data_IF_641619613395
#
_entry.id   IF_641619613395
#
_cell.length_a   1.000
_cell.length_b   1.000
_cell.length_c   1.000
_cell.angle_alpha   90.00
_cell.angle_beta   90.00
_cell.angle_gamma   90.00
#
_symmetry.space_group_name_H-M   'P 1'
#
loop_
_entity.id
_entity.type
_entity.pdbx_description
1 polymer ?
#
# COMPACT_ATOMS: atom_id res chain seq x y z
N UNK A 1 5.04 -44.86 1.49
CA UNK A 1 4.08 -44.19 2.23
C UNK A 1 4.55 -43.01 2.91
N UNK A 2 4.53 -42.11 2.65
CA UNK A 2 4.88 -40.54 2.99
C UNK A 2 3.96 -40.43 4.04
N UNK A 3 4.93 -40.82 5.32
CA UNK A 3 4.47 -40.77 7.13
C UNK A 3 4.01 -39.09 7.45
N UNK A 4 4.01 -38.45 6.79
CA UNK A 4 3.48 -36.62 6.61
C UNK A 4 2.26 -36.36 7.12
N UNK A 5 1.64 -36.17 7.93
CA UNK A 5 0.66 -34.94 8.50
C UNK A 5 0.19 -34.29 7.70
N UNK A 6 -0.91 -34.74 6.83
CA UNK A 6 -1.98 -33.62 5.86
C UNK A 6 -2.45 -32.46 6.81
N UNK A 7 -2.47 -31.31 6.12
CA UNK A 7 -3.27 -30.31 7.02
C UNK A 7 -4.79 -30.44 7.90
N UNK A 8 -5.45 -31.36 6.76
CA UNK A 8 -7.00 -32.05 7.47
C UNK A 8 -6.53 -32.49 8.52
N UNK A 9 -5.57 -33.39 8.01
CA UNK A 9 -5.09 -34.56 9.62
C UNK A 9 -4.99 -33.74 10.92
N UNK A 10 -4.04 -32.78 10.79
CA UNK A 10 -3.75 -31.70 11.79
C UNK A 10 -4.97 -31.56 12.35
N UNK A 11 -5.88 -30.54 11.63
CA UNK A 11 -7.13 -30.58 12.01
C UNK A 11 -8.11 -30.93 12.73
N UNK A 12 -7.96 -32.13 12.47
CA UNK A 12 -9.06 -33.50 12.97
C UNK A 12 -9.15 -33.35 14.19
N UNK A 13 -7.23 -33.71 14.35
CA UNK A 13 -6.56 -33.78 16.09
C UNK A 13 -7.16 -33.16 16.61
N UNK A 14 -7.29 -32.08 16.53
CA UNK A 14 -7.46 -30.62 17.16
C UNK A 14 -9.52 -30.43 17.87
N UNK A 15 -9.86 -31.50 16.91
CA UNK A 15 -11.11 -31.19 17.00
C UNK A 15 -11.97 -30.31 16.26
N UNK A 16 -11.16 -29.82 15.12
CA UNK A 16 -12.17 -28.62 13.91
C UNK A 16 -13.05 -30.16 13.17
N UNK A 17 -14.19 -29.77 13.21
CA UNK A 17 -15.51 -30.40 12.28
C UNK A 17 -14.87 -29.83 11.03
N UNK A 18 -15.22 -31.15 10.24
CA UNK A 18 -15.22 -31.09 8.69
C UNK A 18 -16.29 -29.47 8.11
N UNK A 19 -17.06 -29.07 8.75
CA UNK A 19 -18.00 -28.21 9.07
C UNK A 19 -17.46 -27.09 8.76
N UNK A 20 -16.80 -26.30 10.07
CA UNK A 20 -15.79 -25.68 10.00
C UNK A 20 -14.32 -26.04 9.38
N UNK A 21 -13.95 -26.54 9.04
CA UNK A 21 -12.64 -26.87 7.42
C UNK A 21 -13.11 -26.24 6.41
N UNK A 22 -14.46 -26.45 6.33
CA UNK A 22 -15.01 -26.47 4.72
C UNK A 22 -15.27 -24.56 4.87
N UNK A 23 -15.83 -23.76 6.08
CA UNK A 23 -15.95 -22.42 6.32
C UNK A 23 -14.65 -21.75 5.78
N UNK A 24 -13.68 -22.20 6.81
CA UNK A 24 -12.20 -21.80 6.39
C UNK A 24 -11.57 -22.42 4.93
N UNK A 25 -11.82 -22.93 4.00
CA UNK A 25 -11.92 -23.33 2.74
C UNK A 25 -12.81 -21.93 2.37
N UNK A 26 -13.90 -21.85 2.21
CA UNK A 26 -14.66 -20.60 1.77
C UNK A 26 -14.16 -19.51 1.81
N UNK A 27 -13.77 -19.09 3.63
CA UNK A 27 -12.76 -17.69 3.80
C UNK A 27 -11.79 -17.23 2.76
N UNK A 28 -11.12 -18.52 2.87
CA UNK A 28 -9.75 -18.70 2.28
C UNK A 28 -9.94 -18.11 1.08
N UNK A 29 -10.93 -18.59 0.00
CA UNK A 29 -10.96 -18.08 -1.60
C UNK A 29 -11.49 -16.69 -1.39
N UNK A 30 -12.54 -16.39 -0.38
CA UNK A 30 -12.68 -14.91 -0.90
C UNK A 30 -11.69 -14.41 0.03
N UNK A 31 -10.64 -14.22 0.81
CA UNK A 31 -9.51 -13.75 0.68
C UNK A 31 -8.72 -13.45 -0.72
N UNK A 32 -8.67 -14.90 -1.39
CA UNK A 32 -7.92 -14.52 -2.13
C UNK A 32 -8.75 -13.37 -4.03
N UNK A 33 -9.83 -13.42 -3.35
CA UNK A 33 -10.65 -12.81 -4.66
C UNK A 33 -11.06 -14.06 -5.60
N UNK A 34 -11.38 -15.25 -5.38
CA UNK A 34 -11.82 -16.40 -5.82
C UNK A 34 -13.11 -16.56 -5.53
N UNK A 35 -13.60 -17.04 -6.52
CA UNK A 35 -15.19 -17.73 -6.59
C UNK A 35 -15.54 -18.71 -6.11
N UNK A 36 -16.69 -18.82 -5.26
CA UNK A 36 -17.04 -20.07 -4.99
C UNK A 36 -16.57 -21.19 -4.70
N UNK A 37 -16.49 -21.50 -6.71
CA UNK A 37 -16.56 -22.53 -7.16
C UNK A 37 -14.87 -23.24 -6.76
N UNK A 38 -14.17 -22.24 -5.66
CA UNK A 38 -12.98 -22.71 -5.53
C UNK A 38 -12.57 -23.24 -4.28
N UNK A 39 -13.65 -23.37 -3.13
CA UNK A 39 -13.38 -24.14 -1.82
C UNK A 39 -13.24 -25.52 -2.10
N UNK A 40 -13.87 -26.19 -3.18
CA UNK A 40 -13.58 -27.85 -3.27
C UNK A 40 -12.27 -27.84 -3.62
N UNK A 41 -11.33 -27.37 -3.99
CA UNK A 41 -10.27 -27.40 -4.81
C UNK A 41 -8.91 -26.87 -3.84
N UNK A 42 -9.63 -25.61 -2.72
CA UNK A 42 -8.91 -25.33 -1.40
C UNK A 42 -8.98 -26.89 -0.36
N UNK A 43 -10.43 -27.47 -0.51
CA UNK A 43 -10.14 -28.53 0.54
C UNK A 43 -9.72 -29.96 -0.24
N UNK A 44 -9.69 -29.89 -1.35
CA UNK A 44 -9.05 -30.98 -1.63
C UNK A 44 -7.43 -31.00 -1.32
N UNK A 45 -6.63 -29.81 -1.67
CA UNK A 45 -4.96 -29.03 -1.59
C UNK A 45 -4.78 -29.86 -0.12
N UNK A 46 -5.99 -28.99 1.00
CA UNK A 46 -5.55 -29.21 2.49
C UNK A 46 -5.98 -30.78 3.18
N UNK A 47 -6.35 -31.75 2.59
CA UNK A 47 -7.15 -32.89 2.43
C UNK A 47 -5.64 -34.01 2.62
N UNK A 48 -5.26 -33.65 1.21
CA UNK A 48 -4.40 -34.66 0.43
C UNK A 48 -2.77 -34.29 0.75
N UNK A 49 -2.36 -32.50 0.49
CA UNK A 49 -0.59 -32.49 0.59
C UNK A 49 -0.60 -32.26 2.27
N UNK A 50 0.79 -32.80 2.37
CA UNK A 50 1.72 -32.41 3.62
C UNK A 50 1.81 -31.13 3.76
N UNK A 51 2.19 -30.44 4.69
CA UNK A 51 1.84 -29.17 5.07
C UNK A 51 3.69 -29.06 4.19
N UNK A 52 3.73 -28.01 3.42
CA UNK A 52 4.94 -27.07 3.18
C UNK A 52 5.95 -26.60 3.95
N UNK A 53 7.35 -27.28 4.42
CA UNK A 53 8.51 -26.92 5.10
C UNK A 53 8.93 -25.08 4.58
N UNK A 54 8.95 -24.33 5.63
CA UNK A 54 9.41 -22.95 5.42
C UNK A 54 10.25 -22.64 6.51
N UNK A 55 11.44 -22.15 6.13
CA UNK A 55 12.48 -21.42 6.83
C UNK A 55 12.25 -19.97 6.50
N UNK A 56 12.12 -19.55 7.94
CA UNK A 56 12.35 -17.88 8.01
C UNK A 56 13.13 -17.20 8.65
N UNK A 57 14.50 -16.35 8.41
CA UNK A 57 15.20 -15.91 8.27
C UNK A 57 14.90 -14.31 8.05
N UNK A 58 16.03 -13.43 9.52
CA UNK A 58 15.96 -12.35 9.74
C UNK A 58 17.12 -11.76 9.36
N UNK A 59 17.32 -10.65 8.42
CA UNK A 59 18.69 -9.69 8.29
C UNK A 59 18.43 -8.53 9.11
N UNK A 60 18.88 -7.47 8.77
CA UNK A 60 18.87 -5.61 8.61
C UNK A 60 17.01 -5.81 8.82
N UNK A 61 16.74 -5.72 9.85
CA UNK A 61 14.87 -5.37 10.20
C UNK A 61 14.45 -4.40 11.44
N UNK A 62 13.08 -4.42 11.43
CA UNK A 62 12.25 -4.03 12.51
C UNK A 62 11.34 -4.96 12.83
N UNK A 63 11.48 -6.07 12.40
CA UNK A 63 9.92 -7.48 13.05
C UNK A 63 8.80 -6.90 12.81
N UNK A 64 8.13 -6.05 11.67
CA UNK A 64 7.24 -5.18 11.40
C UNK A 64 6.64 -6.13 11.20
N UNK A 65 7.09 -6.95 9.88
CA UNK A 65 6.79 -7.82 9.02
C UNK A 65 6.15 -9.60 9.53
N UNK A 66 7.16 -9.92 10.28
CA UNK A 66 6.51 -10.74 11.27
C UNK A 66 5.31 -10.50 12.31
N UNK A 67 5.71 -9.07 12.46
CA UNK A 67 4.26 -8.41 13.36
C UNK A 67 3.16 -8.81 12.53
N UNK A 68 3.10 -7.87 11.21
CA UNK A 68 2.21 -7.95 10.44
C UNK A 68 1.06 -9.21 10.40
N UNK A 69 2.64 -10.20 9.75
CA UNK A 69 2.17 -11.96 9.44
C UNK A 69 1.14 -12.18 10.90
N UNK A 70 1.45 -12.39 11.88
CA UNK A 70 0.54 -12.88 13.15
C UNK A 70 -0.72 -12.13 13.42
N UNK A 71 -0.62 -10.91 12.57
CA UNK A 71 -2.28 -10.34 13.18
C UNK A 71 -3.05 -10.52 11.80
N UNK A 72 -2.72 -11.50 11.16
CA UNK A 72 -3.49 -12.12 10.29
C UNK A 72 -4.67 -12.61 10.64
N UNK A 73 -6.20 -12.04 10.22
CA UNK A 73 -7.62 -12.32 10.61
C UNK A 73 -8.28 -13.88 10.11
N UNK A 74 -7.68 -13.82 8.55
CA UNK A 74 -8.17 -14.94 7.90
C UNK A 74 -7.32 -15.34 6.71
N UNK A 75 -6.84 -16.49 7.27
CA UNK A 75 -6.33 -17.39 7.89
C UNK A 75 -6.05 -16.81 9.12
N UNK A 76 -6.23 -17.28 10.56
CA UNK A 76 -5.32 -17.03 11.35
C UNK A 76 -3.61 -17.56 11.42
N UNK A 77 -2.97 -16.46 12.14
CA UNK A 77 -1.57 -16.73 11.77
C UNK A 77 -1.31 -17.89 12.89
N UNK A 78 -1.92 -18.89 13.69
CA UNK A 78 -2.13 -19.73 14.58
C UNK A 78 -2.92 -20.97 13.10
N UNK A 79 -3.68 -20.82 12.53
CA UNK A 79 -4.24 -21.60 11.89
C UNK A 79 -2.89 -22.04 10.06
N UNK A 80 -2.50 -20.90 10.12
CA UNK A 80 -1.37 -21.00 9.35
C UNK A 80 -0.13 -21.78 9.71
N UNK A 81 0.37 -21.90 11.08
CA UNK A 81 1.52 -22.65 11.49
C UNK A 81 1.06 -23.65 12.08
N UNK A 82 -0.25 -23.70 12.26
CA UNK A 82 -0.53 -25.04 12.86
C UNK A 82 -0.79 -25.80 11.95
N UNK A 83 -1.36 -25.12 10.85
CA UNK A 83 -2.22 -26.10 9.57
C UNK A 83 -2.19 -26.23 8.39
N UNK A 84 -1.67 -24.76 7.77
CA UNK A 84 -0.85 -24.38 6.46
C UNK A 84 0.55 -25.20 6.19
N UNK A 85 1.41 -24.41 6.65
CA UNK A 85 2.81 -24.72 6.76
C UNK A 85 3.18 -25.64 8.20
N UNK A 86 4.60 -25.71 7.96
CA UNK A 86 5.58 -25.76 8.69
C UNK A 86 6.63 -25.20 8.92
N UNK A 87 6.52 -24.13 9.61
CA UNK A 87 7.57 -23.19 10.21
C UNK A 87 8.28 -23.67 10.81
N UNK A 88 9.32 -23.79 10.34
CA UNK A 88 10.27 -25.17 10.98
C UNK A 88 11.71 -24.33 11.46
N UNK A 89 11.66 -22.90 11.00
CA UNK A 89 12.88 -22.15 11.47
C UNK A 89 12.25 -20.94 11.32
N UNK A 90 12.20 -20.42 12.39
CA UNK A 90 11.81 -18.25 12.72
C UNK A 90 12.61 -18.06 14.00
N UNK A 91 13.71 -17.35 13.92
CA UNK A 91 14.49 -16.75 15.32
C UNK A 91 13.45 -16.09 15.93
N UNK A 92 12.35 -15.44 15.65
CA UNK A 92 11.13 -15.17 16.31
C UNK A 92 10.48 -15.71 17.70
N UNK A 93 10.00 -16.69 16.83
CA UNK A 93 8.67 -17.96 17.76
C UNK A 93 9.40 -19.01 18.26
N UNK A 94 10.81 -19.53 17.32
CA UNK A 94 11.17 -21.16 17.60
C UNK A 94 11.50 -21.49 19.27
N UNK A 95 11.67 -22.27 19.47
CA UNK A 95 11.59 -22.32 20.81
C UNK A 95 13.28 -23.29 21.31
N UNK A 96 14.01 -23.37 20.30
CA UNK A 96 15.26 -23.51 20.40
C UNK A 96 16.12 -22.04 19.93
N UNK A 97 17.19 -22.08 20.89
CA UNK A 97 18.33 -21.06 20.94
C UNK A 97 19.44 -21.50 20.50
N UNK A 98 20.70 -20.69 20.36
CA UNK A 98 22.33 -21.20 19.99
C UNK A 98 22.33 -22.02 19.55
N UNK A 99 23.17 -22.95 19.90
CA UNK A 99 23.34 -24.01 19.08
C UNK A 99 22.52 -24.59 18.37
N UNK A 100 21.61 -24.99 18.97
CA UNK A 100 20.52 -25.47 18.90
C UNK A 100 19.58 -25.51 18.11
N UNK A 101 19.65 -23.90 18.00
CA UNK A 101 18.65 -23.73 16.74
C UNK A 101 19.26 -23.58 15.38
N UNK A 102 20.60 -23.20 15.03
CA UNK A 102 21.89 -24.09 14.26
C UNK A 102 21.72 -25.41 13.95
N UNK A 103 21.55 -26.20 14.33
CA UNK A 103 20.97 -27.59 14.82
C UNK A 103 19.65 -27.57 13.81
N UNK A 104 18.45 -27.15 13.82
CA UNK A 104 17.09 -27.09 13.44
C UNK A 104 17.57 -26.60 11.99
N UNK A 105 18.42 -25.38 11.82
CA UNK A 105 18.63 -24.69 10.46
C UNK A 105 19.13 -25.55 9.69
N UNK A 106 20.36 -26.02 10.31
CA UNK A 106 20.97 -26.98 9.60
C UNK A 106 20.26 -28.33 8.86
N UNK A 107 19.73 -28.88 10.03
CA UNK A 107 18.82 -30.26 9.46
C UNK A 107 18.29 -29.89 8.68
N UNK A 108 17.21 -28.88 8.98
CA UNK A 108 16.02 -28.80 8.00
C UNK A 108 16.25 -28.29 5.99
N UNK A 109 17.36 -27.51 6.04
CA UNK A 109 17.69 -26.98 5.27
C UNK A 109 18.25 -28.29 4.26
N UNK A 110 19.44 -29.05 5.42
CA UNK A 110 19.84 -30.01 4.32
C UNK A 110 18.86 -30.94 3.74
N UNK A 111 17.55 -31.71 4.93
CA UNK A 111 16.76 -32.31 5.00
C UNK A 111 15.62 -32.35 3.99
N UNK A 112 15.16 -31.43 3.32
CA UNK A 112 14.26 -30.81 2.70
C UNK A 112 14.68 -29.91 1.14
N UNK A 113 16.59 -29.56 1.13
CA UNK A 113 16.78 -29.16 -0.26
C UNK A 113 16.25 -29.47 -1.47
N UNK A 114 16.12 -28.28 -2.09
CA UNK A 114 14.76 -28.10 -3.39
C UNK A 114 13.39 -28.05 -2.84
N UNK A 115 12.81 -28.79 -1.51
CA UNK A 115 11.18 -28.28 -1.53
C UNK A 115 11.25 -27.44 -0.54
N UNK A 116 11.85 -26.71 0.75
CA UNK A 116 11.31 -25.80 1.32
C UNK A 116 11.03 -24.18 0.91
N UNK A 117 9.99 -23.56 0.88
CA UNK A 117 10.09 -22.04 1.21
C UNK A 117 11.16 -21.11 1.91
N UNK A 118 11.96 -20.29 1.28
CA UNK A 118 12.76 -19.69 2.07
C UNK A 118 11.85 -18.47 2.06
N UNK A 119 11.63 -17.83 3.52
CA UNK A 119 10.79 -16.63 3.81
C UNK A 119 12.28 -16.09 4.30
N UNK A 120 12.48 -14.37 3.96
CA UNK A 120 13.15 -13.61 4.42
C UNK A 120 12.19 -11.82 4.54
N UNK A 121 12.33 -11.67 5.89
CA UNK A 121 12.63 -10.60 6.40
C UNK A 121 13.84 -9.65 6.41
N UNK A 122 14.17 -8.44 6.31
CA UNK A 122 14.90 -7.98 6.52
C UNK A 122 15.53 -7.78 4.83
N UNK A 123 16.89 -7.41 5.11
CA UNK A 123 18.34 -7.90 4.09
C UNK A 123 19.77 -7.75 4.90
N UNK A 124 20.55 -8.27 4.04
CA UNK A 124 22.02 -8.13 3.82
C UNK A 124 22.77 -6.47 3.56
N UNK A 125 23.72 -6.44 5.12
CA UNK A 125 24.53 -5.44 4.46
C UNK A 125 25.81 -5.80 4.00
N UNK A 126 25.99 -4.71 3.14
CA UNK A 126 27.50 -5.44 2.64
C UNK A 126 28.75 -4.32 3.02
N UNK A 127 29.00 -3.60 3.78
CA UNK A 127 29.35 -2.63 4.90
C UNK A 127 30.34 -3.79 5.67
N UNK A 128 31.44 -3.03 6.11
CA UNK A 128 31.97 -3.70 7.02
C UNK A 128 32.36 -5.56 6.77
N UNK A 129 32.48 -5.94 5.73
CA UNK A 129 32.46 -7.83 5.12
C UNK A 129 31.25 -7.93 5.52
N UNK A 130 29.98 -7.61 5.56
CA UNK A 130 28.54 -7.66 6.24
C UNK A 130 28.59 -7.85 7.79
N UNK A 131 29.13 -7.57 8.49
CA UNK A 131 29.57 -7.53 10.05
C UNK A 131 28.53 -6.56 10.73
N UNK A 132 27.74 -5.76 10.05
CA UNK A 132 26.52 -4.72 10.48
C UNK A 132 25.26 -5.96 10.88
N UNK A 133 25.44 -7.00 10.19
CA UNK A 133 24.18 -8.17 10.72
C UNK A 133 24.95 -9.54 10.66
N UNK A 134 25.00 -9.89 12.19
CA UNK A 134 25.94 -11.10 12.43
C UNK A 134 24.73 -11.83 12.97
N UNK A 135 24.89 -13.42 12.78
CA UNK A 135 24.26 -14.61 12.93
C UNK A 135 25.24 -15.81 13.10
N UNK A 136 25.42 -16.69 14.18
CA UNK A 136 26.10 -17.60 14.89
C UNK A 136 27.79 -17.31 14.66
N UNK A 137 28.10 -15.87 15.31
CA UNK A 137 29.32 -15.38 14.92
C UNK A 137 29.65 -14.84 13.40
N UNK A 138 29.11 -15.07 12.41
CA UNK A 138 29.36 -15.16 10.82
C UNK A 138 28.32 -13.66 10.11
N UNK A 139 28.83 -12.90 9.25
CA UNK A 139 28.16 -12.43 8.22
C UNK A 139 26.72 -13.12 8.18
N UNK A 140 25.42 -12.35 8.23
CA UNK A 140 24.20 -12.77 7.90
C UNK A 140 23.80 -13.31 6.18
N UNK A 141 24.73 -12.67 5.18
CA UNK A 141 24.87 -12.94 4.06
C UNK A 141 25.32 -14.29 3.72
N UNK A 142 26.12 -14.85 4.39
CA UNK A 142 26.22 -16.47 4.31
C UNK A 142 25.32 -17.10 4.43
N UNK A 143 24.14 -17.01 5.74
CA UNK A 143 23.23 -17.62 6.18
C UNK A 143 22.17 -17.89 5.17
N UNK A 144 21.62 -16.22 4.11
CA UNK A 144 20.96 -16.38 3.41
C UNK A 144 21.71 -16.85 2.40
N UNK A 145 22.66 -16.93 1.69
CA UNK A 145 22.96 -17.71 0.65
C UNK A 145 23.16 -19.33 0.66
N UNK A 146 22.89 -19.91 2.17
CA UNK A 146 23.08 -21.01 2.47
C UNK A 146 21.13 -21.45 2.48
N UNK A 147 20.38 -21.08 2.82
CA UNK A 147 19.62 -21.17 3.33
C UNK A 147 18.92 -20.72 1.38
N UNK A 148 19.06 -19.75 0.72
CA UNK A 148 18.84 -19.63 -0.61
C UNK A 148 18.91 -20.92 -1.71
N UNK A 149 20.62 -21.78 -1.54
CA UNK A 149 21.02 -22.36 -2.19
C UNK A 149 19.85 -23.51 -2.33
N UNK A 150 19.21 -24.05 -1.07
CA UNK A 150 18.45 -25.08 -0.78
C UNK A 150 17.17 -24.68 -0.84
N UNK A 151 16.74 -23.68 -1.23
CA UNK A 151 15.14 -23.26 -1.22
C UNK A 151 14.62 -23.56 -2.70
N UNK A 152 13.62 -23.42 -2.65
CA UNK A 152 12.77 -24.00 -4.23
C UNK A 152 12.26 -22.80 -4.62
N UNK A 153 12.06 -21.38 -3.89
CA UNK A 153 11.38 -20.28 -3.97
C UNK A 153 11.67 -19.30 -2.69
N UNK A 154 11.46 -18.21 -2.75
CA UNK A 154 11.67 -16.94 -1.98
C UNK A 154 10.81 -16.50 -2.09
N UNK A 155 10.23 -16.07 -0.68
CA UNK A 155 9.73 -14.85 -0.41
C UNK A 155 9.94 -13.74 0.13
N UNK A 156 10.32 -12.17 -0.18
CA UNK A 156 10.76 -11.54 0.27
C UNK A 156 10.10 -10.53 0.40
N UNK A 157 9.86 -10.78 2.03
CA UNK A 157 8.65 -10.36 2.79
C UNK A 157 9.33 -8.49 3.32
N UNK A 158 8.23 -8.24 3.25
CA UNK A 158 8.32 -6.51 3.16
C UNK A 158 9.19 -5.93 2.16
N UNK A 159 9.02 -3.56 2.62
CA UNK A 159 10.53 -3.00 1.89
C UNK A 159 11.79 -3.02 2.15
N UNK A 160 11.78 -3.96 3.17
CA UNK A 160 13.14 -4.52 3.42
C UNK A 160 13.68 -4.76 2.65
N UNK A 161 13.55 -6.60 2.19
CA UNK A 161 13.80 -7.70 1.56
C UNK A 161 13.37 -7.26 0.21
N UNK A 162 12.48 -6.74 -0.21
CA UNK A 162 12.17 -6.25 -1.38
C UNK A 162 13.12 -5.41 -2.16
N UNK A 163 13.48 -4.02 -1.26
CA UNK A 163 13.55 -3.04 -1.89
C UNK A 163 15.04 -2.32 -1.34
N UNK A 164 14.87 -2.89 0.23
CA UNK A 164 16.26 -2.10 1.45
C UNK A 164 15.01 -1.53 2.60
N UNK A 165 14.30 -0.70 1.90
CA UNK A 165 13.60 0.23 2.99
C UNK A 165 14.30 1.06 3.64
N UNK A 166 14.05 1.41 5.30
CA UNK A 166 14.77 2.86 5.55
C UNK A 166 16.58 2.15 5.75
N UNK A 167 16.36 1.36 6.38
CA UNK A 167 18.21 0.94 6.54
C UNK A 167 19.18 1.16 5.23
N UNK A 168 18.71 1.35 4.11
CA UNK A 168 19.04 1.93 2.70
C UNK A 168 18.61 2.98 2.57
N UNK A 169 18.13 3.62 2.85
CA UNK A 169 17.42 5.65 2.44
C UNK A 169 18.89 5.99 2.74
N UNK A 170 18.73 7.01 2.26
CA UNK A 170 20.24 7.82 2.21
C UNK A 170 20.49 8.29 3.17
N UNK A 171 21.90 8.03 4.11
CA UNK A 171 23.17 7.28 3.34
C UNK A 171 23.59 6.15 3.22
N UNK A 172 22.34 5.60 2.96
CA UNK A 172 22.68 3.51 3.33
C UNK A 172 24.29 3.14 3.96
N UNK A 173 24.25 3.50 5.36
CA UNK A 173 25.73 3.76 6.14
C UNK A 173 25.84 2.19 5.86
N UNK A 174 25.56 1.37 6.00
CA UNK A 174 25.51 -0.38 6.09
C UNK A 174 25.75 -1.04 4.88
N UNK A 175 25.69 -0.48 3.55
CA UNK A 175 25.02 -0.78 2.48
C UNK A 175 24.09 -2.08 2.41
N UNK A 176 22.86 -1.45 3.02
CA UNK A 176 22.07 -2.46 3.07
C UNK A 176 21.35 -2.96 1.85
N UNK A 177 21.34 -4.18 1.29
CA UNK A 177 20.82 -4.57 -0.16
C UNK A 177 19.74 -5.82 -0.07
N UNK A 178 18.90 -5.24 -1.48
CA UNK A 178 17.33 -6.12 -1.34
C UNK A 178 17.93 -7.38 -1.83
N UNK A 179 17.20 -8.37 -1.52
CA UNK A 179 17.78 -9.98 -1.91
C UNK A 179 17.99 -10.02 -3.10
N UNK A 180 17.15 -9.65 -4.06
CA UNK A 180 17.56 -9.49 -5.44
C UNK A 180 18.45 -9.06 -5.80
N UNK A 181 19.04 -8.40 -5.70
CA UNK A 181 20.72 -8.00 -5.66
C UNK A 181 21.79 -9.53 -5.16
N UNK A 182 21.31 -10.23 -4.23
CA UNK A 182 22.51 -10.92 -3.64
C UNK A 182 22.14 -12.03 -3.91
N UNK A 183 20.82 -12.46 -4.46
CA UNK A 183 20.15 -14.03 -4.74
C UNK A 183 19.71 -13.74 -6.02
N UNK A 184 20.48 -14.16 -7.32
CA UNK A 184 20.23 -13.93 -8.66
C UNK A 184 19.32 -15.16 -9.43
N UNK A 185 19.59 -16.84 -8.50
CA UNK A 185 19.74 -17.68 -9.49
C UNK A 185 18.08 -18.77 -8.95
N UNK A 186 17.59 -17.64 -8.34
CA UNK A 186 16.11 -18.09 -7.48
C UNK A 186 15.13 -17.16 -7.52
N UNK A 187 13.37 -18.15 -8.03
CA UNK A 187 12.60 -17.47 -8.02
C UNK A 187 12.62 -16.42 -6.67
N UNK A 188 12.32 -14.70 -6.90
CA UNK A 188 12.06 -13.92 -5.70
C UNK A 188 10.22 -13.40 -5.73
N UNK A 189 9.43 -14.19 -4.80
CA UNK A 189 7.74 -13.22 -4.54
C UNK A 189 8.62 -12.51 -4.10
N UNK A 190 8.61 -10.59 -4.23
CA UNK A 190 8.42 -9.19 -3.61
C UNK A 190 6.91 -9.21 -2.98
N UNK A 191 6.91 -8.83 -1.73
CA UNK A 191 5.65 -8.64 -0.93
C UNK A 191 6.14 -7.51 -0.31
N UNK A 192 6.18 -6.19 -1.29
CA UNK A 192 6.59 -5.21 -0.32
C UNK A 192 5.52 -4.32 0.44
N UNK A 193 6.29 -3.28 1.10
CA UNK A 193 5.08 -2.42 2.06
C UNK A 193 5.79 -2.54 3.53
N UNK A 194 5.53 -1.65 4.74
CA UNK A 194 6.68 -1.32 5.92
C UNK A 194 5.29 -1.46 6.71
N UNK A 195 4.88 -2.47 7.30
CA UNK A 195 5.04 -3.72 7.01
C UNK A 195 3.90 -4.18 5.62
N UNK A 196 3.84 -5.27 4.74
CA UNK A 196 2.62 -5.48 3.77
C UNK A 196 1.13 -5.48 5.05
N UNK A 197 0.14 -5.61 4.24
CA UNK A 197 -1.02 -6.02 4.91
C UNK A 197 -1.02 -7.43 5.55
N UNK A 198 -1.17 -7.83 6.53
CA UNK A 198 -1.33 -9.07 7.53
C UNK A 198 -2.25 -10.00 6.73
N UNK A 199 -3.49 -9.30 6.19
CA UNK A 199 -4.14 -10.40 5.58
C UNK A 199 -3.74 -10.88 4.27
N UNK A 200 -2.99 -9.53 3.29
CA UNK A 200 -2.41 -10.06 2.12
C UNK A 200 -1.29 -11.32 2.19
N UNK A 201 -0.34 -10.95 3.03
CA UNK A 201 0.49 -11.74 3.63
C UNK A 201 0.41 -13.13 3.97
N UNK A 202 -1.20 -13.85 4.54
CA UNK A 202 -1.38 -14.60 4.78
C UNK A 202 -2.17 -15.27 3.70
N UNK A 203 -2.79 -14.31 2.48
CA UNK A 203 -3.52 -14.96 1.81
C UNK A 203 -2.52 -15.67 0.64
N UNK A 204 -1.55 -14.93 0.44
CA UNK A 204 -0.08 -15.37 -0.56
C UNK A 204 0.20 -16.29 0.10
N UNK A 205 0.40 -16.50 1.04
CA UNK A 205 0.64 -18.21 1.86
C UNK A 205 -0.48 -19.36 1.19
N UNK A 206 -1.30 -19.00 1.85
CA UNK A 206 -2.29 -20.12 0.95
C UNK A 206 -3.20 -19.98 -0.33
N UNK A 207 -2.39 -19.20 -1.06
CA UNK A 207 -2.64 -19.07 -2.88
C UNK A 207 -1.49 -20.24 -3.25
N UNK A 208 -0.20 -19.96 -2.50
CA UNK A 208 0.56 -20.88 -2.85
C UNK A 208 0.54 -22.28 -2.49
N UNK A 209 0.43 -22.64 -1.11
CA UNK A 209 -0.37 -24.06 -0.50
C UNK A 209 -0.92 -24.15 -1.18
N UNK A 210 -2.66 -23.38 -1.51
CA UNK A 210 -3.52 -24.24 -2.58
C UNK A 210 -3.51 -24.62 -3.64
N UNK A 211 -2.65 -23.71 -4.77
CA UNK A 211 -2.19 -23.84 -6.02
C UNK A 211 -1.13 -24.40 -6.19
N UNK A 212 -0.25 -24.63 -5.44
CA UNK A 212 1.15 -25.34 -5.54
C UNK A 212 2.15 -24.51 -6.86
N UNK A 213 2.18 -23.29 -6.67
CA UNK A 213 2.58 -22.58 -7.79
C UNK A 213 2.50 -21.33 -7.19
N UNK A 214 3.47 -20.29 -7.99
CA UNK A 214 3.70 -19.10 -7.35
C UNK A 214 2.82 -18.32 -7.80
N UNK A 215 2.70 -16.98 -7.20
CA UNK A 215 1.16 -16.27 -7.60
C UNK A 215 1.81 -15.02 -9.14
N UNK A 216 0.77 -15.04 -9.93
CA UNK A 216 1.08 -14.15 -10.82
C UNK A 216 1.86 -12.65 -10.84
N UNK A 217 3.15 -12.48 -11.22
CA UNK A 217 4.21 -11.47 -10.66
C UNK A 217 4.41 -10.37 -11.25
N UNK A 218 3.85 -9.34 -11.73
CA UNK A 218 4.38 -7.92 -12.26
C UNK A 218 6.00 -8.44 -12.79
N UNK A 219 6.44 -7.01 -13.63
CA UNK A 219 7.63 -6.88 -14.11
C UNK A 219 8.75 -6.57 -12.78
N UNK A 220 8.45 -6.12 -12.01
CA UNK A 220 9.59 -6.06 -11.06
C UNK A 220 9.13 -6.80 -9.14
N UNK A 221 8.40 -8.62 -10.02
CA UNK A 221 8.65 -9.66 -9.52
C UNK A 221 7.23 -9.40 -7.79
N UNK A 222 6.17 -8.80 -7.84
CA UNK A 222 4.87 -8.30 -6.91
C UNK A 222 4.12 -9.01 -7.40
N UNK A 223 3.00 -9.95 -6.63
CA UNK A 223 1.87 -10.45 -6.61
C UNK A 223 0.83 -9.17 -7.52
N UNK A 224 0.13 -9.82 -8.94
CA UNK A 224 -0.78 -9.10 -9.60
C UNK A 224 -1.71 -8.76 -8.89
N UNK A 225 -2.44 -9.99 -7.82
CA UNK A 225 -3.94 -9.67 -7.21
C UNK A 225 -3.54 -8.91 -6.29
N UNK A 226 -2.49 -8.48 -5.54
CA UNK A 226 -2.57 -7.46 -4.40
C UNK A 226 -1.85 -5.88 -5.12
N UNK A 227 -0.87 -6.47 -5.99
CA UNK A 227 -0.14 -4.81 -6.40
C UNK A 227 -0.25 -4.46 -7.73
N UNK A 228 -1.58 -5.26 -8.33
CA UNK A 228 -1.54 -4.61 -9.64
C UNK A 228 -2.32 -3.41 -9.92
N UNK A 229 -2.62 -2.72 -9.13
CA UNK A 229 -3.61 -1.55 -8.96
C UNK A 229 -2.59 -0.63 -7.99
N UNK A 230 -3.26 0.91 -8.42
CA UNK A 230 -2.67 1.70 -7.09
C UNK A 230 -3.47 1.47 -6.49
N UNK A 231 -2.93 2.64 -4.91
CA UNK A 231 -4.03 3.16 -4.12
C UNK A 231 -5.04 3.88 -4.58
N UNK A 232 -4.56 5.00 -5.23
CA UNK A 232 -5.70 5.70 -5.61
C UNK A 232 -6.55 5.49 -6.93
N UNK A 233 -6.05 4.23 -7.70
CA UNK A 233 -7.49 3.92 -8.25
C UNK A 233 -8.30 3.24 -7.12
N UNK A 234 -8.43 2.66 -6.19
CA UNK A 234 -9.04 2.48 -5.43
C UNK A 234 -9.64 2.85 -4.34
N UNK A 235 -9.07 4.66 -3.74
CA UNK A 235 -9.52 5.19 -2.82
C UNK A 235 -10.85 5.89 -3.10
N UNK A 236 -11.47 5.51 -1.43
CA UNK A 236 -12.58 6.29 -1.63
C UNK A 236 -13.01 7.68 -1.64
N UNK A 237 -11.72 8.53 -1.64
CA UNK A 237 -11.50 9.56 -1.66
C UNK A 237 -11.54 10.23 -3.26
N UNK A 238 -11.57 9.19 -3.84
CA UNK A 238 -11.14 9.63 -5.82
C UNK A 238 -12.15 11.02 -5.85
N UNK A 239 -13.58 11.05 -5.19
CA UNK A 239 -14.35 11.77 -5.66
C UNK A 239 -14.33 13.12 -5.92
N UNK A 240 -13.60 13.71 -4.32
CA UNK A 240 -12.90 14.65 -3.61
C UNK A 240 -11.83 15.13 -4.60
N UNK A 241 -10.98 14.55 -5.14
CA UNK A 241 -9.98 14.43 -5.52
C UNK A 241 -9.76 15.10 -7.31
N UNK A 242 -11.16 13.95 -7.85
CA UNK A 242 -11.60 14.62 -9.09
C UNK A 242 -12.18 16.08 -9.37
N UNK A 243 -13.04 16.20 -7.81
CA UNK A 243 -14.03 17.51 -7.97
C UNK A 243 -13.09 18.23 -7.46
N UNK A 244 -11.82 18.22 -6.99
CA UNK A 244 -10.68 19.26 -6.50
C UNK A 244 -10.95 19.82 -5.14
N UNK A 245 -11.42 18.93 -4.11
CA UNK A 245 -12.15 19.05 -2.85
C UNK A 245 -10.52 18.45 -2.09
N UNK A 246 -9.62 19.49 -1.15
CA UNK A 246 -8.68 19.02 -0.50
C UNK A 246 -8.66 20.00 0.75
N UNK A 247 -7.71 18.86 1.85
CA UNK A 247 -7.37 19.00 2.52
C UNK A 247 -6.23 20.11 2.44
N UNK A 248 -5.90 20.87 3.39
CA UNK A 248 -5.28 22.25 3.18
C UNK A 248 -4.31 22.34 4.36
N UNK A 249 -4.81 22.00 5.61
CA UNK A 249 -4.35 21.75 6.85
C UNK A 249 -4.84 20.89 7.54
N UNK A 250 -4.19 20.32 8.88
CA UNK A 250 -4.76 19.45 9.67
C UNK A 250 -5.66 19.95 10.76
N UNK A 251 -6.63 19.20 10.55
CA UNK A 251 -7.80 19.40 11.47
C UNK A 251 -8.44 20.75 10.73
N UNK A 252 -8.39 20.96 9.86
CA UNK A 252 -9.41 22.17 8.84
C UNK A 252 -10.89 21.18 8.61
N UNK A 253 -11.74 22.41 8.29
CA UNK A 253 -12.97 21.81 8.08
C UNK A 253 -13.24 20.80 7.03
N UNK A 254 -12.33 20.96 5.53
CA UNK A 254 -11.97 19.88 4.41
C UNK A 254 -11.41 18.29 5.02
N UNK A 255 -10.76 18.21 6.63
CA UNK A 255 -10.26 17.21 7.03
C UNK A 255 -10.70 16.37 7.89
N UNK A 256 -12.35 17.42 8.41
CA UNK A 256 -13.33 16.94 9.06
C UNK A 256 -14.74 16.16 8.59
N UNK A 257 -14.34 16.82 7.06
CA UNK A 257 -15.04 15.71 6.22
C UNK A 257 -14.63 14.86 5.17
N UNK A 258 -13.81 14.65 5.93
CA UNK A 258 -12.84 13.54 4.57
C UNK A 258 -12.35 14.20 3.06
N UNK A 259 -12.15 14.79 3.31
CA UNK A 259 -11.69 15.68 1.49
C UNK A 259 -10.34 14.88 1.63
N UNK A 260 -10.01 14.95 -0.13
CA UNK A 260 -8.79 14.22 -0.59
C UNK A 260 -7.47 14.81 0.13
N UNK A 261 -6.63 14.46 0.61
CA UNK A 261 -5.40 14.39 0.81
C UNK A 261 -3.99 14.61 0.26
N UNK A 262 -4.47 14.90 -0.88
CA UNK A 262 -3.82 15.07 -2.03
C UNK A 262 -2.12 16.44 -2.39
N UNK A 263 -3.11 17.46 -1.51
CA UNK A 263 -2.68 18.54 -0.75
C UNK A 263 -1.55 18.53 -0.17
N UNK A 264 -1.84 17.37 1.38
CA UNK A 264 -1.05 17.29 2.23
C UNK A 264 0.23 16.00 2.05
N UNK A 265 0.68 15.95 0.43
CA UNK A 265 1.31 15.03 0.48
C UNK A 265 0.93 13.66 0.15
N UNK A 266 -0.61 13.24 -0.36
CA UNK A 266 -0.76 11.96 -0.14
C UNK A 266 0.08 11.31 -1.51
N UNK A 267 1.42 10.44 -1.34
CA UNK A 267 1.89 9.40 -2.63
C UNK A 267 0.83 8.06 -3.37
N UNK A 268 -0.84 7.98 -2.67
CA UNK A 268 -1.23 7.09 -3.13
C UNK A 268 -1.33 7.54 -4.54
N UNK A 269 -0.78 8.41 -5.70
CA UNK A 269 -1.03 7.92 -6.94
C UNK A 269 -0.17 7.59 -7.78
N UNK A 270 1.16 7.41 -6.81
CA UNK A 270 2.17 6.43 -7.86
C UNK A 270 3.02 5.37 -6.35
N UNK A 271 1.64 5.13 -6.01
CA UNK A 271 1.76 3.46 -4.85
C UNK A 271 0.78 2.40 -4.99
N UNK A 272 1.60 1.04 -5.19
CA UNK A 272 0.27 -0.13 -5.74
C UNK A 272 0.29 -0.48 -4.52
N UNK A 273 -0.38 -0.86 -4.14
CA UNK A 273 -0.96 -1.77 -2.75
C UNK A 273 -2.48 -2.18 -2.65
N UNK A 274 -2.31 -2.82 -1.78
CA UNK A 274 -4.18 -3.59 -1.60
C UNK A 274 -5.13 -2.33 -0.22
N UNK A 275 -4.02 -1.04 -0.29
CA UNK A 275 -4.58 -0.65 1.48
C UNK A 275 -5.98 -0.24 1.19
N UNK A 276 -6.48 0.76 -0.13
CA UNK A 276 -7.74 1.13 -0.22
C UNK A 276 -8.81 0.24 -0.58
N UNK A 277 -8.21 -1.02 -0.97
CA UNK A 277 -9.35 -2.26 -1.04
C UNK A 277 -9.76 -2.90 0.11
N UNK A 278 -8.69 -3.92 -0.06
CA UNK A 278 -8.09 -4.85 1.49
C UNK A 278 -8.41 -3.85 2.66
N UNK A 279 -7.99 -3.08 2.97
CA UNK A 279 -7.65 -2.12 4.18
C UNK A 279 -6.46 -2.78 5.04
N UNK A 280 -6.50 -2.65 6.42
CA UNK A 280 -5.85 -3.25 7.66
C UNK A 280 -6.37 -3.48 8.75
N UNK A 281 -6.05 -4.37 9.24
CA UNK A 281 -6.41 -5.24 10.79
C UNK A 281 -8.21 -5.65 10.53
N UNK A 282 -8.22 -6.49 9.61
CA UNK A 282 -9.15 -7.29 9.57
C UNK A 282 -10.33 -5.91 8.83
N UNK A 283 -9.72 -5.09 7.71
CA UNK A 283 -10.32 -4.09 7.43
C UNK A 283 -11.02 -3.14 7.94
N UNK A 284 -10.35 -2.61 8.85
CA UNK A 284 -10.82 -1.39 10.09
C UNK A 284 -10.58 -0.25 9.44
N UNK A 285 -9.43 -0.17 8.98
CA UNK A 285 -8.51 1.09 8.54
C UNK A 285 -7.76 0.95 7.66
N UNK A 286 -6.98 2.29 6.51
CA UNK A 286 -5.96 2.18 6.35
C UNK A 286 -5.51 3.67 6.54
N UNK A 287 -4.09 4.00 5.88
CA UNK A 287 -3.80 5.34 6.29
C UNK A 287 -4.67 6.58 6.42
N UNK A 288 -5.34 6.97 4.77
CA UNK A 288 -5.74 7.36 4.15
C UNK A 288 -6.95 7.74 4.96
N UNK A 289 -8.02 6.45 5.22
CA UNK A 289 -9.46 6.30 5.74
C UNK A 289 -8.92 7.28 7.68
N UNK A 290 -7.51 6.96 7.86
CA UNK A 290 -7.20 7.60 9.40
C UNK A 290 -6.74 9.20 9.43
N UNK A 291 -7.10 9.69 8.12
CA UNK A 291 -6.56 11.34 7.99
C UNK A 291 -4.88 11.79 7.61
N UNK A 292 -4.36 10.40 6.90
CA UNK A 292 -2.81 10.92 6.86
C UNK A 292 -2.44 10.19 5.68
N UNK A 293 -1.77 10.98 4.60
CA UNK A 293 -1.17 10.73 3.13
C UNK A 293 -0.43 9.39 3.53
N UNK A 294 -1.32 9.00 2.05
CA UNK A 294 -0.05 7.67 1.97
C UNK A 294 1.21 7.91 1.62
N UNK A 295 2.49 7.13 2.45
CA UNK A 295 3.45 7.22 2.38
C UNK A 295 4.19 6.54 1.14
N UNK A 296 3.63 5.43 0.52
CA UNK A 296 4.32 4.72 -0.49
C UNK A 296 5.08 4.19 0.04
N UNK A 297 4.93 3.41 1.01
CA UNK A 297 5.56 2.46 1.72
C UNK A 297 6.21 1.13 1.30
N UNK A 298 5.12 0.48 -0.03
CA UNK A 298 5.23 -0.37 -0.79
C UNK A 298 6.25 -0.20 -2.08
N UNK A 299 6.50 0.94 -2.06
CA UNK A 299 7.50 1.65 -3.72
C UNK A 299 9.01 1.55 -2.90
N UNK A 300 9.69 1.28 -4.42
CA UNK A 300 11.23 1.58 -3.84
C UNK A 300 11.60 2.49 -3.94
N UNK A 301 12.70 3.04 -2.80
CA UNK A 301 13.31 3.99 -2.17
C UNK A 301 12.06 5.29 -2.07
N UNK A 302 10.85 4.89 -1.53
CA UNK A 302 9.63 5.76 -0.90
C UNK A 302 10.74 6.83 -0.11
N UNK A 303 11.18 6.49 1.04
CA UNK A 303 12.14 7.12 1.75
C UNK A 303 12.64 8.69 1.11
N UNK A 304 13.12 8.27 0.27
CA UNK A 304 14.11 9.46 -0.60
C UNK A 304 13.45 9.82 -1.82
N UNK A 305 12.09 10.21 -2.06
CA UNK A 305 11.04 10.94 -2.91
C UNK A 305 10.74 12.50 -2.35
N UNK A 306 11.68 12.81 -1.37
CA UNK A 306 11.34 14.42 -0.93
C UNK A 306 10.71 13.80 0.49
N UNK A 307 9.79 14.90 0.89
CA UNK A 307 9.46 15.31 1.71
C UNK A 307 7.72 14.47 1.82
N UNK A 308 7.06 13.64 2.52
CA UNK A 308 6.05 12.91 2.96
C UNK A 308 4.82 14.02 2.20
N UNK A 309 5.03 14.99 2.94
CA UNK A 309 3.94 15.98 3.14
C UNK A 309 4.49 17.05 1.29
N UNK A 310 5.12 16.92 0.67
CA UNK A 310 5.48 17.74 -0.80
C UNK A 310 4.38 17.13 -1.07
N UNK A 311 3.42 17.66 -2.34
CA UNK A 311 2.72 16.59 -3.36
C UNK A 311 3.77 15.93 -4.44
N UNK A 312 2.66 14.90 -5.09
CA UNK A 312 3.61 14.62 -6.11
C UNK A 312 3.39 15.08 -7.12
N UNK A 313 4.69 15.76 -7.88
CA UNK A 313 4.69 15.82 -9.16
C UNK A 313 4.37 15.00 -10.37
N UNK A 314 3.57 15.80 -11.47
CA UNK A 314 3.11 15.02 -12.69
C UNK A 314 1.94 14.05 -12.71
N UNK A 315 1.41 14.44 -11.70
CA UNK A 315 -0.15 13.54 -11.55
C UNK A 315 -1.15 14.52 -12.16
N UNK A 316 -1.85 14.48 -13.15
CA UNK A 316 -2.61 15.62 -14.06
C UNK A 316 -4.01 15.89 -12.70
N UNK A 317 -4.26 16.85 -12.81
CA UNK A 317 -5.03 17.10 -11.71
C UNK A 317 -5.71 18.27 -12.66
N UNK A 318 -7.37 18.34 -12.88
CA UNK A 318 -8.50 18.66 -13.16
C UNK A 318 -9.26 18.55 -12.14
N UNK A 319 -9.56 19.50 -11.35
CA UNK A 319 -10.94 19.42 -10.45
C UNK A 319 -12.50 19.75 -11.43
N UNK A 320 -13.21 19.08 -11.29
CA UNK A 320 -14.49 19.10 -12.38
C UNK A 320 -15.23 20.28 -11.71
N UNK A 321 -15.57 20.53 -10.03
CA UNK A 321 -16.12 21.30 -9.42
C UNK A 321 -14.99 23.14 -9.34
N UNK A 322 -13.94 22.24 -8.91
CA UNK A 322 -12.90 23.76 -8.86
C UNK A 322 -12.84 24.40 -10.29
N UNK A 323 -12.50 23.95 -11.12
CA UNK A 323 -13.17 24.42 -12.51
C UNK A 323 -14.23 25.25 -12.86
N UNK A 324 -15.13 24.82 -12.14
CA UNK A 324 -16.10 25.05 -12.57
C UNK A 324 -16.83 26.40 -11.74
N UNK A 325 -16.06 26.00 -10.63
CA UNK A 325 -16.40 27.27 -9.19
C UNK A 325 -15.72 28.69 -9.81
N UNK A 326 -14.34 28.04 -10.66
CA UNK A 326 -13.52 29.42 -10.55
C UNK A 326 -14.34 29.97 -12.63
N UNK A 327 -14.80 29.13 -13.41
CA UNK A 327 -15.40 29.72 -14.27
C UNK A 327 -16.49 30.26 -14.05
N UNK A 328 -17.59 30.28 -12.94
CA UNK A 328 -18.30 30.65 -12.30
C UNK A 328 -18.33 31.86 -11.83
N UNK A 329 -17.57 32.20 -10.85
CA UNK A 329 -16.88 33.23 -9.98
C UNK A 329 -16.61 34.03 -11.76
N UNK A 330 -15.61 33.79 -12.47
CA UNK A 330 -14.98 34.58 -13.15
C UNK A 330 -15.99 35.43 -13.89
N UNK A 331 -16.77 34.46 -14.57
CA UNK A 331 -18.02 34.70 -15.26
C UNK A 331 -19.14 35.92 -14.96
N UNK A 332 -19.06 35.87 -13.09
CA UNK A 332 -20.38 36.46 -12.27
C UNK A 332 -18.90 37.98 -12.12
N UNK A 333 -17.82 37.85 -11.69
CA UNK A 333 -16.96 38.92 -11.46
C UNK A 333 -17.04 40.29 -12.89
N UNK A 334 -16.90 39.47 -14.15
CA UNK A 334 -17.21 40.24 -15.69
C UNK A 334 -18.53 40.53 -16.02
N UNK A 335 -19.60 40.18 -15.66
CA UNK A 335 -21.02 40.88 -15.95
C UNK A 335 -20.91 41.72 -14.87
N UNK A 336 -20.38 41.69 -13.14
CA UNK A 336 -20.82 42.28 -12.04
C UNK A 336 -19.78 43.85 -12.32
N UNK A 337 -18.34 43.68 -13.23
CA UNK A 337 -17.91 44.74 -13.53
C UNK A 337 -18.71 45.27 -14.69
N UNK A 338 -18.70 44.91 -15.41
CA UNK A 338 -19.46 45.47 -16.64
C UNK A 338 -20.83 46.11 -16.34
N UNK A 339 -21.76 45.32 -15.54
CA UNK A 339 -23.05 46.30 -15.14
C UNK A 339 -22.98 47.33 -14.44
N UNK A 340 -21.42 46.88 -13.06
CA UNK A 340 -21.34 48.10 -12.60
C UNK A 340 -20.36 49.61 -13.46
N UNK A 341 -19.99 48.88 -13.86
CA UNK A 341 -18.94 50.39 -15.35
C UNK A 341 -20.39 50.76 -15.99
N UNK A 342 -21.07 50.20 -16.67
CA UNK A 342 -22.17 50.71 -17.53
C UNK A 342 -23.33 52.03 -16.64
N UNK A 343 -23.64 51.34 -14.99
CA UNK A 343 -24.16 52.59 -13.80
C UNK A 343 -23.44 53.52 -13.65
N UNK A 344 -22.53 53.33 -13.43
CA UNK A 344 -21.13 54.78 -13.52
C UNK A 344 -21.25 55.29 -14.51
N UNK A 345 -20.88 54.76 -15.79
CA UNK A 345 -20.75 55.64 -17.46
C UNK A 345 -22.32 56.46 -17.46
N UNK A 346 -23.59 55.61 -17.36
CA UNK A 346 -24.75 56.33 -17.37
C UNK A 346 -24.98 57.24 -16.67
N UNK A 347 -24.74 57.55 -15.45
CA UNK A 347 -24.92 58.33 -14.42
C UNK A 347 -23.92 59.81 -14.77
N UNK A 348 -22.88 59.60 -15.28
CA UNK A 348 -21.97 60.67 -15.76
C UNK A 348 -22.72 61.21 -16.73
N UNK A 349 -23.19 60.37 -17.37
CA UNK A 349 -23.47 61.15 -18.71
C UNK A 349 -25.03 61.75 -18.93
N UNK A 350 -26.00 61.15 -17.59
CA UNK A 350 -27.18 62.10 -17.24
C UNK A 350 -26.61 63.14 -16.50
N UNK A 351 -25.78 63.47 -15.62
CA UNK A 351 -25.20 64.29 -15.50
C UNK A 351 -25.06 65.44 -15.76
N UNK A 352 -24.20 65.21 -16.90
CA UNK A 352 -23.54 65.69 -18.32
C UNK A 352 -24.62 66.29 -19.32
N UNK A 353 -25.35 65.78 -19.46
CA UNK A 353 -26.98 65.77 -19.89
C UNK A 353 -27.94 67.03 -18.98
N UNK A 354 -27.80 67.10 -17.95
CA UNK A 354 -28.55 68.09 -17.24
C UNK A 354 -27.79 68.90 -17.07
N UNK A 355 -26.69 69.49 -16.80
CA UNK A 355 -25.54 70.19 -17.31
C UNK A 355 -25.85 71.36 -18.72
N UNK A 356 -26.09 70.62 -19.79
CA UNK A 356 -26.21 71.02 -20.69
C UNK A 356 -27.31 71.60 -20.94
N UNK A 357 -28.73 70.79 -20.43
CA UNK A 357 -29.80 71.58 -20.82
C UNK A 357 -30.01 72.58 -19.73
N UNK A 358 -28.93 72.71 -18.80
CA UNK A 358 -28.77 73.95 -17.91
C UNK A 358 -28.48 75.17 -18.81
N UNK A 359 -27.23 74.63 -19.30
CA UNK A 359 -26.59 75.63 -19.92
C UNK A 359 -27.42 75.60 -21.51
N UNK A 360 -28.64 75.51 -21.74
CA UNK A 360 -29.46 75.41 -22.88
C UNK A 360 -30.74 76.44 -22.23
N UNK A 361 -30.75 76.24 -21.26
CA UNK A 361 -32.24 77.14 -20.61
C UNK A 361 -31.79 78.51 -20.09
N UNK A 362 -30.18 79.00 -19.82
CA UNK A 362 -29.92 79.81 -20.16
C UNK A 362 -29.41 80.54 -20.86
N UNK A 363 -29.66 80.11 -22.08
CA UNK A 363 -28.94 80.60 -23.07
C UNK A 363 -30.22 81.28 -24.32
N UNK A 364 -31.04 80.68 -23.63
CA UNK A 364 -32.63 81.35 -24.39
C UNK A 364 -32.94 82.64 -24.45
N UNK A 365 -32.57 83.79 -24.76
CA UNK A 365 -33.08 84.94 -24.81
C UNK A 365 -34.67 85.12 -25.20
N UNK A 366 -35.00 85.89 -23.99
CA UNK A 366 -36.78 86.69 -23.99
C UNK A 366 -36.80 86.79 -25.34
N UNK A 367 -37.35 86.77 -26.09
CA UNK A 367 -38.14 86.91 -27.18
C UNK A 367 -39.44 87.77 -26.81
N UNK A 368 -40.11 88.91 -26.83
CA UNK A 368 -40.65 89.72 -27.59
C UNK A 368 -42.37 89.74 -26.88
N UNK A 369 -42.38 90.05 -25.91
CA UNK A 369 -44.05 91.32 -26.16
C UNK A 369 -44.72 91.12 -27.41
N UNK A 370 -46.04 91.22 -26.48
CA UNK A 370 -47.25 92.25 -26.67
C UNK A 370 -48.24 92.20 -26.21
N UNK A 371 -49.25 93.04 -25.68
CA UNK A 371 -50.25 93.96 -25.59
C UNK A 371 -51.66 93.18 -24.88
N UNK A 372 -52.11 93.74 -23.85
CA UNK A 372 -53.22 94.15 -24.38
C UNK A 372 -53.79 94.62 -22.52
#
# INVERSE_FOLDING_TARGET
MNNEETFYQAMRRKGVTRRSFLKFCSLAATSLGLGAGMTPKIAWALENKPRIPVVWIHGLECTCCTESFIHSSHPLAKDVILSLISLDYDDTLMAAAGAQAEEVFDDITTRYAGKYILAVEGNPPLGEQGMFCISGGRPFIEKLKKAAAGASAIIAWGNCASWGCVQAARPNPTQATPIDKVITDKPIVKVPGCPPIPDVMSAIITYMVTFDRLPELDRMGRPLMFYGQRIHDKCYLRAHFDAGEFVESWDDDAARKGYCLYKMGCKGPTTYNACSSTRWNDGVSFPIQSGHGCLGCSENGFWDRGSFYSRVVDIPQMGTHSTADTVGLTALGVVAAGVGGHAVASALNQRKRHKQQLAQAEQQPDNEDKQA
#
